data_IF_619918495801
#
_entry.id   IF_619918495801
#
_cell.length_a   1.000
_cell.length_b   1.000
_cell.length_c   1.000
_cell.angle_alpha   90.00
_cell.angle_beta   90.00
_cell.angle_gamma   90.00
#
_symmetry.space_group_name_H-M   'P 1'
#
loop_
_entity.id
_entity.type
_entity.pdbx_description
1 polymer ?
#
# COMPACT_ATOMS: atom_id res chain seq x y z
N UNK A 1 13.40 -17.37 2.77
CA UNK A 1 11.98 -16.55 2.50
C UNK A 1 12.21 -15.30 3.07
N UNK A 2 12.46 -14.28 2.81
CA UNK A 2 12.20 -13.14 3.59
C UNK A 2 10.98 -12.60 4.63
N UNK A 3 10.87 -12.83 5.79
CA UNK A 3 9.23 -12.84 6.48
C UNK A 3 9.72 -10.84 6.52
N UNK A 4 8.85 -10.24 6.44
CA UNK A 4 8.11 -8.95 6.40
C UNK A 4 7.45 -8.26 7.27
N UNK A 5 7.94 -7.50 8.18
CA UNK A 5 7.25 -6.85 9.20
C UNK A 5 6.26 -6.31 8.95
N UNK A 6 4.62 -6.49 9.62
CA UNK A 6 3.84 -5.22 8.87
C UNK A 6 3.46 -3.84 8.87
N UNK A 7 4.87 -3.61 9.62
CA UNK A 7 5.76 -2.15 9.72
C UNK A 7 6.07 -1.44 8.51
N UNK A 8 7.25 -2.48 7.82
CA UNK A 8 6.95 -1.81 6.55
C UNK A 8 6.40 -2.30 5.37
N UNK A 9 5.15 -2.73 5.26
CA UNK A 9 4.47 -2.05 4.43
C UNK A 9 3.33 -1.87 4.64
N UNK A 10 3.41 -1.10 6.10
CA UNK A 10 2.85 0.43 6.35
C UNK A 10 3.35 1.45 5.83
N UNK A 11 4.77 1.52 6.62
CA UNK A 11 5.28 2.57 5.96
C UNK A 11 5.75 3.04 4.79
N UNK A 12 5.68 1.90 3.89
CA UNK A 12 5.80 1.74 2.54
C UNK A 12 4.44 2.60 1.87
N UNK A 13 3.42 2.49 2.19
CA UNK A 13 2.39 2.95 1.93
C UNK A 13 2.30 4.19 2.21
N UNK A 14 2.72 4.38 3.22
CA UNK A 14 2.34 6.00 4.04
C UNK A 14 3.38 7.26 3.11
N UNK A 15 4.62 6.72 2.78
CA UNK A 15 5.88 7.12 1.70
C UNK A 15 5.75 7.36 0.62
N UNK A 16 4.75 6.26 -0.14
CA UNK A 16 4.02 6.37 -1.40
C UNK A 16 3.31 6.83 -2.01
N UNK A 17 2.27 7.38 -0.35
CA UNK A 17 1.16 8.08 -0.72
C UNK A 17 1.54 9.53 -0.28
N UNK A 18 2.34 9.90 0.47
CA UNK A 18 3.14 11.14 0.54
C UNK A 18 3.49 11.67 -0.72
N UNK A 19 4.53 10.80 -1.49
CA UNK A 19 5.10 10.91 -2.57
C UNK A 19 4.58 11.43 -3.57
N UNK A 20 3.20 10.50 -3.83
CA UNK A 20 2.03 11.07 -4.75
C UNK A 20 1.74 12.51 -4.41
N UNK A 21 1.27 12.38 -3.38
CA UNK A 21 0.57 14.10 -2.96
C UNK A 21 1.26 15.33 -3.18
N UNK A 22 2.65 15.10 -3.18
CA UNK A 22 3.43 16.18 -3.14
C UNK A 22 3.70 16.22 -4.76
N UNK A 23 3.58 14.80 -5.11
CA UNK A 23 4.13 15.08 -7.01
C UNK A 23 2.43 16.14 -7.79
N UNK A 24 1.42 15.74 -7.45
CA UNK A 24 0.21 16.15 -7.88
C UNK A 24 0.19 17.90 -7.75
N UNK A 25 0.80 18.44 -6.02
CA UNK A 25 0.86 19.63 -5.73
C UNK A 25 1.63 20.20 -6.37
N UNK A 26 3.05 19.93 -6.78
CA UNK A 26 3.88 20.53 -7.59
C UNK A 26 3.49 20.46 -9.00
N UNK A 27 2.75 19.39 -9.44
CA UNK A 27 2.48 19.49 -11.48
C UNK A 27 1.44 20.16 -11.30
N UNK A 28 0.30 20.61 -10.15
CA UNK A 28 -0.65 21.65 -10.53
C UNK A 28 -0.10 22.34 -10.12
N UNK A 29 0.81 23.31 -9.88
CA UNK A 29 1.37 24.26 -9.05
C UNK A 29 1.70 24.71 -10.41
N UNK A 30 3.13 24.16 -11.24
CA UNK A 30 3.89 24.47 -12.05
C UNK A 30 2.71 24.77 -13.65
N UNK A 31 1.98 24.25 -13.52
CA UNK A 31 1.02 23.78 -14.98
C UNK A 31 0.07 24.85 -14.85
N UNK A 32 -0.42 25.47 -13.90
CA UNK A 32 -1.36 26.24 -13.11
C UNK A 32 -0.58 27.92 -13.06
N UNK A 33 0.47 27.86 -12.88
CA UNK A 33 1.27 29.04 -12.07
C UNK A 33 0.65 29.38 -11.05
N UNK A 34 -0.25 28.57 -10.38
CA UNK A 34 -0.97 29.20 -9.12
C UNK A 34 -0.27 28.44 -7.84
N UNK A 35 0.01 28.33 -6.75
CA UNK A 35 0.72 27.70 -5.78
C UNK A 35 -0.41 27.23 -5.07
N UNK A 36 -1.52 27.68 -4.56
CA UNK A 36 -3.02 27.85 -4.26
C UNK A 36 -3.74 26.84 -4.79
N UNK A 37 -3.92 26.56 -6.16
CA UNK A 37 -4.67 25.97 -7.37
C UNK A 37 -3.82 24.24 -7.09
N UNK A 38 -2.29 24.31 -6.68
CA UNK A 38 -1.30 23.07 -6.44
C UNK A 38 -2.07 22.33 -4.96
N UNK A 39 -2.44 23.08 -4.07
CA UNK A 39 -2.50 22.65 -2.75
C UNK A 39 -3.82 21.71 -2.97
N UNK A 40 -4.80 22.57 -3.57
CA UNK A 40 -6.30 22.51 -3.80
C UNK A 40 -6.45 21.24 -4.48
N UNK A 41 -6.02 21.25 -5.43
CA UNK A 41 -5.91 19.76 -6.11
C UNK A 41 -5.53 18.81 -5.44
N UNK A 42 -4.05 18.78 -5.31
CA UNK A 42 -3.56 17.62 -4.28
C UNK A 42 -4.36 17.20 -2.95
N UNK A 43 -4.89 18.52 -2.48
CA UNK A 43 -5.83 17.79 -0.98
C UNK A 43 -7.12 17.06 -1.24
N UNK A 44 -7.49 18.06 -2.46
CA UNK A 44 -8.88 17.00 -2.74
C UNK A 44 -8.95 16.23 -3.38
N UNK A 45 -8.00 15.82 -4.00
CA UNK A 45 -7.34 14.48 -4.73
C UNK A 45 -7.49 13.29 -3.38
N UNK A 46 -6.35 13.68 -2.57
CA UNK A 46 -6.16 12.64 -1.16
C UNK A 46 -7.51 12.25 -0.69
N UNK A 47 -8.54 13.20 -1.02
CA UNK A 47 -9.82 12.43 -0.39
C UNK A 47 -10.81 11.62 -1.24
N UNK A 48 -10.90 12.32 -2.67
CA UNK A 48 -10.99 11.39 -4.16
C UNK A 48 -10.95 10.24 -4.64
N UNK A 49 -9.53 10.06 -4.31
CA UNK A 49 -8.95 8.68 -4.12
C UNK A 49 -9.05 7.51 -3.26
N UNK A 50 -9.79 8.56 -2.44
CA UNK A 50 -9.70 6.79 -0.94
C UNK A 50 -11.30 6.70 -1.14
N UNK A 51 -12.33 7.10 -2.21
CA UNK A 51 -13.68 7.19 -2.05
C UNK A 51 -13.61 6.06 -3.14
N UNK A 52 -13.22 7.29 -4.36
CA UNK A 52 -12.86 6.36 -6.04
C UNK A 52 -12.13 5.03 -6.07
N UNK A 53 -10.92 4.35 -4.68
CA UNK A 53 -10.41 3.64 -4.54
C UNK A 53 -11.39 2.35 -4.42
N UNK A 54 -12.14 2.51 -3.03
CA UNK A 54 -13.19 1.87 -2.47
C UNK A 54 -14.13 2.15 -3.24
N UNK A 55 -14.38 2.80 -4.10
CA UNK A 55 -15.93 2.12 -5.16
C UNK A 55 -15.15 1.29 -6.22
N UNK A 56 -14.27 1.34 -6.47
CA UNK A 56 -13.50 0.90 -7.79
C UNK A 56 -13.24 -0.21 -7.46
N UNK A 57 -12.90 -0.83 -6.34
CA UNK A 57 -12.45 -2.42 -5.50
C UNK A 57 -13.86 -3.05 -5.43
N UNK A 58 -14.95 -2.43 -4.63
CA UNK A 58 -16.19 -2.87 -5.15
C UNK A 58 -16.81 -3.17 -5.93
N UNK A 59 -16.87 -2.27 -6.76
CA UNK A 59 -16.86 -2.61 -8.65
C UNK A 59 -16.59 -3.59 -8.77
N UNK A 60 -15.37 -3.88 -8.83
CA UNK A 60 -14.73 -5.27 -8.89
C UNK A 60 -15.05 -6.54 -8.69
N UNK A 61 -14.98 -6.79 -7.49
CA UNK A 61 -15.44 -7.59 -6.63
C UNK A 61 -16.92 -8.07 -7.02
N UNK A 62 -18.18 -7.04 -7.05
CA UNK A 62 -19.22 -7.60 -8.12
C UNK A 62 -19.16 -7.68 -9.27
N UNK A 63 -18.80 -7.06 -10.32
CA UNK A 63 -18.70 -7.49 -11.48
C UNK A 63 -17.80 -9.10 -11.64
N UNK A 64 -17.48 -9.28 -11.03
CA UNK A 64 -15.97 -10.37 -11.33
C UNK A 64 -15.53 -11.17 -10.85
N UNK A 65 -16.40 -11.14 -9.78
CA UNK A 65 -16.41 -12.49 -8.46
C UNK A 65 -16.94 -13.89 -9.19
N UNK A 66 -17.85 -13.86 -10.33
CA UNK A 66 -17.97 -15.32 -10.89
C UNK A 66 -16.98 -15.43 -12.44
N UNK A 67 -16.03 -14.67 -12.50
CA UNK A 67 -15.41 -14.81 -13.72
C UNK A 67 -14.32 -15.82 -13.45
N UNK A 68 -13.91 -17.20 -14.30
CA UNK A 68 -13.39 -17.73 -14.59
C UNK A 68 -11.75 -17.31 -15.38
N UNK A 69 -11.57 -15.97 -15.37
CA UNK A 69 -10.35 -15.32 -15.39
C UNK A 69 -9.09 -15.85 -14.31
N UNK A 70 -7.68 -16.11 -15.30
CA UNK A 70 -6.56 -16.35 -14.51
C UNK A 70 -6.17 -15.46 -13.64
N UNK A 71 -5.76 -15.32 -12.91
CA UNK A 71 -5.51 -14.53 -11.92
C UNK A 71 -4.62 -13.55 -12.11
N UNK A 72 -3.29 -13.65 -13.06
CA UNK A 72 -2.59 -12.36 -13.43
C UNK A 72 -3.37 -11.38 -14.40
N UNK A 73 -4.14 -12.30 -15.03
CA UNK A 73 -4.96 -11.28 -15.97
C UNK A 73 -5.80 -10.38 -15.10
N UNK A 74 -6.58 -10.82 -14.53
CA UNK A 74 -7.41 -9.90 -13.64
C UNK A 74 -6.83 -8.70 -12.92
N UNK A 75 -5.53 -9.46 -11.97
CA UNK A 75 -5.02 -8.20 -11.28
C UNK A 75 -4.10 -7.13 -12.55
N UNK A 76 -4.21 -7.49 -13.77
CA UNK A 76 -3.50 -6.49 -14.60
C UNK A 76 -4.52 -5.41 -15.29
N UNK A 77 -5.87 -6.06 -15.63
CA UNK A 77 -7.31 -5.13 -15.73
C UNK A 77 -7.08 -4.59 -14.84
N UNK A 78 -7.43 -4.87 -13.56
CA UNK A 78 -7.48 -3.88 -12.37
C UNK A 78 -6.83 -2.95 -11.89
N UNK A 79 -5.58 -3.17 -12.16
CA UNK A 79 -4.23 -2.44 -12.31
C UNK A 79 -4.77 -1.34 -13.28
N UNK A 80 -5.19 -1.52 -14.55
CA UNK A 80 -5.41 -0.60 -15.82
C UNK A 80 -6.71 -0.06 -15.40
N UNK A 81 -7.92 -0.61 -14.94
CA UNK A 81 -9.04 0.33 -14.81
C UNK A 81 -8.73 1.30 -13.94
N UNK A 82 -8.02 0.97 -12.57
CA UNK A 82 -7.86 1.56 -11.53
C UNK A 82 -6.60 3.09 -12.08
N UNK A 83 -6.01 3.06 -12.97
CA UNK A 83 -5.10 3.98 -13.20
C UNK A 83 -5.63 4.88 -14.01
N UNK A 84 -6.93 4.43 -15.33
CA UNK A 84 -7.70 5.13 -15.96
C UNK A 84 -8.59 5.82 -15.06
N UNK A 85 -9.09 5.24 -13.98
CA UNK A 85 -10.45 6.33 -13.21
C UNK A 85 -9.58 7.30 -12.70
N UNK A 86 -8.24 6.80 -11.53
CA UNK A 86 -7.58 7.59 -11.32
C UNK A 86 -7.33 9.12 -11.94
N UNK A 87 -6.60 8.47 -13.25
CA UNK A 87 -6.16 9.87 -14.12
C UNK A 87 -7.50 10.41 -14.23
N UNK A 88 -8.91 10.27 -14.86
CA UNK A 88 -9.72 10.58 -15.22
C UNK A 88 -10.32 11.56 -14.06
N UNK A 89 -10.24 11.26 -12.80
CA UNK A 89 -9.85 12.12 -11.31
C UNK A 89 -9.43 13.05 -11.52
N UNK A 90 -8.28 13.23 -11.61
CA UNK A 90 -7.39 14.32 -11.52
C UNK A 90 -8.19 14.95 -12.47
N UNK A 91 -7.88 15.20 -13.70
CA UNK A 91 -8.38 15.61 -15.02
C UNK A 91 -9.65 16.38 -14.13
N UNK A 92 -10.52 15.68 -14.21
CA UNK A 92 -12.11 16.18 -13.35
C UNK A 92 -11.58 17.79 -12.46
N UNK A 93 -10.66 16.86 -11.30
CA UNK A 93 -10.32 17.79 -10.09
C UNK A 93 -9.61 19.11 -10.65
N UNK A 94 -8.64 18.78 -11.83
CA UNK A 94 -8.08 19.97 -12.37
C UNK A 94 -9.20 20.89 -13.00
N UNK A 95 -9.44 20.44 -13.99
CA UNK A 95 -11.19 21.67 -14.42
C UNK A 95 -11.80 22.28 -13.90
N UNK A 96 -12.10 21.46 -12.49
CA UNK A 96 -13.47 21.80 -11.55
C UNK A 96 -13.00 23.10 -10.75
N UNK A 97 -11.15 22.83 -10.24
CA UNK A 97 -10.22 23.90 -9.42
C UNK A 97 -10.11 25.01 -10.42
N UNK A 98 -9.84 24.86 -12.04
CA UNK A 98 -9.01 26.24 -12.29
C UNK A 98 -10.11 26.35 -13.40
N UNK A 99 -10.93 25.98 -13.56
CA UNK A 99 -12.29 26.43 -14.80
C UNK A 99 -11.63 25.81 -16.36
N UNK A 100 -10.62 25.46 -16.49
CA UNK A 100 -9.60 24.81 -17.81
C UNK A 100 -9.19 23.77 -18.14
N UNK A 101 -10.25 23.02 -19.13
CA UNK A 101 -10.00 21.87 -19.36
C UNK A 101 -8.51 21.09 -19.84
N UNK A 102 -7.94 22.32 -20.45
CA UNK A 102 -6.58 21.93 -20.82
C UNK A 102 -5.65 21.90 -19.66
N UNK A 103 -6.23 22.41 -18.67
CA UNK A 103 -4.88 22.69 -17.32
C UNK A 103 -5.06 21.35 -16.63
N UNK A 104 -6.31 20.65 -16.67
CA UNK A 104 -6.74 19.69 -16.04
C UNK A 104 -6.33 18.12 -16.74
N UNK A 105 -6.37 18.52 -18.32
CA UNK A 105 -5.94 17.49 -19.12
C UNK A 105 -4.03 17.05 -18.56
N UNK A 106 -3.57 18.62 -18.74
CA UNK A 106 -2.09 18.03 -18.61
C UNK A 106 -1.73 17.74 -17.53
N UNK A 107 -2.63 18.11 -15.98
CA UNK A 107 -1.95 17.70 -14.84
C UNK A 107 -2.51 15.89 -15.07
N UNK A 108 -2.93 15.74 -15.09
CA UNK A 108 -3.43 14.39 -15.56
C UNK A 108 -2.58 13.49 -16.45
N UNK A 109 -2.14 14.13 -17.53
CA UNK A 109 -1.20 13.36 -18.26
C UNK A 109 0.05 13.19 -17.65
N UNK A 110 0.65 14.20 -16.80
CA UNK A 110 1.75 14.83 -16.73
C UNK A 110 1.52 13.56 -14.61
N UNK A 111 0.85 13.96 -14.72
CA UNK A 111 0.73 12.88 -13.39
C UNK A 111 1.08 11.55 -13.80
N UNK A 112 0.21 10.94 -14.74
CA UNK A 112 0.23 9.74 -15.16
C UNK A 112 1.83 8.85 -14.98
N UNK A 113 2.55 10.05 -16.44
CA UNK A 113 4.18 9.62 -16.40
C UNK A 113 4.84 9.98 -15.13
N UNK A 114 4.79 11.04 -14.26
CA UNK A 114 5.68 11.50 -13.08
C UNK A 114 5.67 10.13 -12.11
N UNK A 115 4.28 10.17 -11.83
CA UNK A 115 3.52 8.40 -10.73
C UNK A 115 4.47 7.45 -11.44
N UNK A 116 4.67 7.24 -12.59
CA UNK A 116 5.09 6.14 -12.98
C UNK A 116 6.56 5.73 -12.67
N UNK A 117 7.75 7.06 -12.65
CA UNK A 117 8.85 6.88 -12.53
C UNK A 117 9.09 7.45 -11.06
N UNK A 118 8.57 7.89 -10.39
CA UNK A 118 8.61 7.88 -8.92
C UNK A 118 8.32 6.32 -8.42
N UNK A 119 7.23 5.84 -8.71
CA UNK A 119 6.87 4.56 -8.22
C UNK A 119 8.21 3.70 -8.84
N UNK A 120 8.69 3.66 -9.87
CA UNK A 120 9.96 2.62 -10.16
C UNK A 120 10.88 3.62 -8.99
N UNK A 121 11.08 4.46 -8.48
CA UNK A 121 12.63 4.84 -7.45
C UNK A 121 12.17 4.58 -6.33
N UNK A 122 11.25 5.06 -5.94
CA UNK A 122 10.37 4.41 -4.62
C UNK A 122 10.44 2.94 -4.21
N UNK A 123 10.16 2.51 -5.30
CA UNK A 123 10.17 0.75 -5.57
C UNK A 123 11.72 0.18 -5.51
N UNK A 124 12.47 1.00 -5.77
CA UNK A 124 13.96 0.75 -5.96
C UNK A 124 14.58 1.01 -4.65
N UNK A 125 13.90 1.94 -4.11
CA UNK A 125 14.48 2.91 -2.55
C UNK A 125 14.36 1.58 -1.41
N UNK A 126 13.26 1.02 -1.50
CA UNK A 126 12.09 0.01 -0.49
C UNK A 126 13.52 -1.18 -0.98
N UNK A 127 13.70 -1.68 -1.89
CA UNK A 127 14.00 -2.74 -1.73
C UNK A 127 15.87 -2.93 -1.24
N UNK A 128 16.43 -1.95 -1.06
CA UNK A 128 17.90 -1.34 -1.05
C UNK A 128 17.69 -1.27 0.62
N UNK A 129 16.39 -0.98 0.88
CA UNK A 129 16.33 -0.35 2.38
C UNK A 129 16.21 -1.54 3.50
N UNK A 130 17.14 -1.97 4.36
CA UNK A 130 16.69 -3.30 5.30
C UNK A 130 15.71 -2.69 6.16
N UNK A 131 15.07 -1.52 6.67
CA UNK A 131 14.12 -1.11 7.80
C UNK A 131 12.86 -1.87 7.44
N UNK A 132 12.88 -2.75 8.40
CA UNK A 132 11.43 -4.08 8.89
C UNK A 132 11.98 -5.24 8.10
N UNK A 133 12.69 -5.65 7.94
CA UNK A 133 13.44 -7.02 7.65
C UNK A 133 13.39 -7.97 8.83
N UNK A 134 13.01 -8.78 9.12
CA UNK A 134 13.03 -9.59 10.64
C UNK A 134 14.04 -11.26 10.06
N UNK A 135 15.30 -11.03 10.40
CA UNK A 135 16.16 -11.76 10.26
C UNK A 135 16.02 -13.23 10.57
N UNK A 136 16.01 -13.96 9.69
CA UNK A 136 15.90 -14.92 10.05
C UNK A 136 16.32 -15.92 11.00
N UNK A 137 17.64 -15.80 11.29
CA UNK A 137 18.05 -16.18 12.35
C UNK A 137 17.52 -15.43 13.74
N UNK A 138 17.06 -14.27 13.59
CA UNK A 138 16.23 -14.33 15.58
C UNK A 138 15.24 -15.07 15.24
N UNK A 139 14.43 -15.38 14.50
CA UNK A 139 13.06 -15.76 14.65
C UNK A 139 13.10 -17.72 14.62
N UNK A 140 14.34 -17.77 14.44
CA UNK A 140 14.70 -19.12 14.67
C UNK A 140 14.93 -19.42 16.05
N UNK A 141 16.04 -18.60 16.28
CA UNK A 141 16.58 -18.48 17.55
C UNK A 141 14.98 -18.09 18.70
N UNK A 142 14.05 -17.35 18.44
CA UNK A 142 13.13 -16.96 19.26
C UNK A 142 12.09 -18.29 19.19
N UNK A 143 12.04 -19.07 18.02
CA UNK A 143 11.21 -20.50 17.67
C UNK A 143 11.86 -21.44 18.63
N UNK A 144 13.21 -21.34 18.41
CA UNK A 144 14.20 -22.44 19.74
C UNK A 144 13.69 -22.52 21.02
N UNK A 145 13.90 -21.15 21.39
CA UNK A 145 13.48 -20.58 22.67
C UNK A 145 12.20 -20.72 23.21
N UNK A 146 11.23 -20.54 22.57
CA UNK A 146 9.74 -20.77 22.81
C UNK A 146 9.44 -22.38 23.03
N UNK A 147 10.08 -23.25 22.17
CA UNK A 147 9.81 -24.68 21.78
C UNK A 147 10.58 -25.15 23.18
N UNK A 148 12.18 -24.08 23.71
CA UNK A 148 12.44 -25.52 25.04
C UNK A 148 11.45 -24.90 26.33
N UNK A 149 10.82 -23.51 26.19
CA UNK A 149 10.45 -23.01 27.12
C UNK A 149 9.04 -24.22 27.45
N UNK A 150 8.44 -24.45 26.28
CA UNK A 150 7.42 -25.16 26.42
C UNK A 150 7.42 -26.81 26.82
N UNK A 151 8.85 -27.16 26.61
CA UNK A 151 9.54 -28.46 26.95
C UNK A 151 9.09 -28.32 28.30
N UNK A 152 9.95 -27.64 28.99
CA UNK A 152 10.20 -27.43 30.26
C UNK A 152 9.12 -27.35 30.99
N UNK A 153 8.17 -26.21 30.44
CA UNK A 153 6.83 -26.15 31.18
C UNK A 153 6.36 -27.80 31.27
N UNK A 154 6.16 -28.57 30.45
CA UNK A 154 5.68 -29.70 29.60
C UNK A 154 6.11 -31.11 30.91
N UNK A 155 7.36 -31.02 31.15
CA UNK A 155 7.91 -32.01 32.03
C UNK A 155 7.90 -31.49 33.62
N UNK A 156 7.90 -30.10 33.56
CA UNK A 156 7.25 -29.93 35.17
C UNK A 156 5.85 -30.04 35.71
N UNK A 157 4.91 -29.93 35.00
CA UNK A 157 3.83 -30.66 34.82
C UNK A 157 3.59 -32.09 34.78
N UNK A 158 4.37 -33.35 34.16
CA UNK A 158 4.57 -34.69 34.28
C UNK A 158 5.29 -34.74 35.73
N UNK A 159 6.07 -34.13 35.68
CA UNK A 159 6.45 -34.69 37.24
C UNK A 159 5.79 -34.17 38.63
N UNK A 160 5.06 -33.46 38.38
CA UNK A 160 4.03 -32.79 39.64
C UNK A 160 2.88 -33.68 39.60
N UNK A 161 2.45 -34.17 38.33
CA UNK A 161 1.69 -35.34 38.26
C UNK A 161 1.97 -36.66 38.62
N UNK A 162 3.30 -36.80 38.74
CA UNK A 162 3.42 -38.28 38.81
C UNK A 162 3.65 -38.33 40.62
N UNK A 163 4.40 -37.24 41.21
CA UNK A 163 4.10 -36.92 43.05
C UNK A 163 2.89 -37.01 43.08
N UNK A 164 2.28 -36.40 42.90
CA UNK A 164 0.54 -36.51 43.03
C UNK A 164 -0.01 -37.95 42.90
N UNK A 165 0.36 -38.76 41.91
CA UNK A 165 -0.70 -40.43 41.77
C UNK A 165 0.73 -40.93 42.83
N UNK A 166 2.06 -40.66 43.67
CA UNK A 166 3.23 -41.63 44.34
C UNK A 166 2.25 -40.96 46.27
N UNK A 167 1.09 -39.95 46.05
CA UNK A 167 1.03 -39.63 47.62
C UNK A 167 -0.37 -39.78 47.79
N UNK A 168 -1.10 -40.66 47.07
CA UNK A 168 -2.55 -41.50 47.01
C UNK A 168 -2.57 -42.98 47.04
#
# INVERSE_FOLDING_TARGET
>A
MKKFKNRRHIAKAITWRMIGTLDTIILSWIISGDMFVGFKVGGVELVTKIILYYLHDRAWYSFFRSEKMRSSVRHAIKAMTWRFFGTLDTIILGYLITGNLSIGIQIGSFELLTKTILYFFHERIWHRSNFGLINESVVEESQVEEAIEAESVKDEIVMKKSVIEETV
#
